data_IF_806404516920
#
_entry.id   IF_806404516920
#
_cell.length_a   1.000
_cell.length_b   1.000
_cell.length_c   1.000
_cell.angle_alpha   90.00
_cell.angle_beta   90.00
_cell.angle_gamma   90.00
#
_symmetry.space_group_name_H-M   'P 1'
#
loop_
_entity.id
_entity.type
_entity.pdbx_description
1 polymer ?
#
# COMPACT_ATOMS: atom_id res chain seq x y z
N UNK A 1 3.03 67.05 58.59
CA UNK A 1 1.80 66.73 57.54
C UNK A 1 2.65 66.24 56.07
N UNK A 2 2.26 65.12 55.99
CA UNK A 2 3.41 64.00 55.27
C UNK A 2 3.40 64.19 54.12
N UNK A 3 4.14 63.97 53.51
CA UNK A 3 4.70 63.56 51.89
C UNK A 3 3.75 61.87 51.69
N UNK A 4 3.28 62.40 50.42
CA UNK A 4 2.70 60.75 50.07
C UNK A 4 4.01 60.19 49.12
N UNK A 5 3.31 59.13 49.74
CA UNK A 5 4.68 57.68 49.54
C UNK A 5 4.36 57.09 47.93
N UNK A 6 5.17 56.85 46.76
CA UNK A 6 4.99 56.58 45.80
C UNK A 6 4.48 54.74 45.49
N UNK A 7 3.10 54.88 45.62
CA UNK A 7 2.02 53.07 45.11
C UNK A 7 2.47 52.28 44.23
N UNK A 8 3.59 51.33 44.43
CA UNK A 8 2.93 50.40 44.13
C UNK A 8 2.66 50.06 42.69
N UNK A 9 2.56 50.68 41.53
CA UNK A 9 1.76 50.46 40.31
C UNK A 9 3.13 49.37 39.14
N UNK A 10 3.99 49.67 39.58
CA UNK A 10 5.34 49.31 38.21
C UNK A 10 5.38 48.24 38.18
N UNK A 11 5.27 46.65 38.66
CA UNK A 11 5.12 45.31 38.23
C UNK A 11 4.20 44.98 37.07
N UNK A 12 3.13 45.61 37.47
CA UNK A 12 1.81 45.16 36.57
C UNK A 12 1.66 46.30 35.51
N UNK A 13 2.58 47.39 35.02
CA UNK A 13 2.31 48.26 34.12
C UNK A 13 3.82 47.59 33.41
N UNK A 14 4.99 47.14 34.02
CA UNK A 14 6.08 46.44 33.18
C UNK A 14 5.44 45.17 32.76
N UNK A 15 5.12 44.53 33.23
CA UNK A 15 4.18 43.39 32.51
C UNK A 15 3.40 43.35 31.13
N UNK A 16 2.50 44.72 31.31
CA UNK A 16 2.05 44.99 30.31
C UNK A 16 2.95 45.01 28.79
N UNK A 17 3.61 46.22 29.60
CA UNK A 17 4.60 46.61 28.30
C UNK A 17 5.53 45.03 27.82
N UNK A 18 6.12 44.24 28.55
CA UNK A 18 6.71 43.06 27.86
C UNK A 18 5.82 42.39 27.08
N UNK A 19 4.34 42.05 27.66
CA UNK A 19 3.71 41.56 26.98
C UNK A 19 3.09 42.01 25.47
N UNK A 20 2.95 44.01 25.43
CA UNK A 20 3.15 44.45 24.09
C UNK A 20 4.16 44.19 23.52
N UNK A 21 5.19 44.27 23.81
CA UNK A 21 6.86 43.86 22.82
C UNK A 21 6.56 42.80 22.62
N UNK A 22 6.39 41.36 23.14
CA UNK A 22 6.13 40.11 22.85
C UNK A 22 5.10 39.72 21.61
N UNK A 23 3.91 40.78 21.99
CA UNK A 23 2.85 40.79 20.69
C UNK A 23 3.54 41.66 19.12
N UNK A 24 4.51 42.59 19.53
CA UNK A 24 4.91 43.06 18.50
C UNK A 24 5.56 41.70 17.90
N UNK A 25 6.56 41.51 18.35
CA UNK A 25 8.10 40.71 17.63
C UNK A 25 6.92 39.25 17.26
N UNK A 26 5.85 38.86 17.77
CA UNK A 26 4.93 37.47 17.12
C UNK A 26 4.37 38.10 15.63
N UNK A 27 3.66 39.59 15.99
CA UNK A 27 3.85 39.65 14.40
C UNK A 27 4.37 40.12 13.66
N UNK A 28 5.81 40.90 13.90
CA UNK A 28 6.70 40.81 12.93
C UNK A 28 7.58 39.25 12.52
N UNK A 29 7.22 38.40 13.35
CA UNK A 29 7.75 37.44 12.93
C UNK A 29 6.62 36.48 12.16
N UNK A 30 5.15 36.65 12.55
CA UNK A 30 4.19 36.22 11.62
C UNK A 30 4.33 37.18 10.10
N UNK A 31 4.62 38.04 9.82
CA UNK A 31 4.79 38.67 8.71
C UNK A 31 5.77 38.23 7.59
N UNK A 32 6.99 37.99 8.62
CA UNK A 32 8.23 37.76 7.99
C UNK A 32 8.09 36.39 7.51
N UNK A 33 7.47 35.53 8.15
CA UNK A 33 6.52 33.69 7.76
C UNK A 33 6.18 33.68 6.47
N UNK A 34 4.47 35.06 6.22
CA UNK A 34 3.95 35.17 5.67
C UNK A 34 4.93 35.82 4.50
N UNK A 35 5.84 36.29 4.41
CA UNK A 35 6.69 36.76 3.10
C UNK A 35 7.34 36.04 2.52
N UNK A 36 8.16 35.09 3.40
CA UNK A 36 8.84 33.74 3.10
C UNK A 36 7.49 32.71 2.25
N UNK A 37 6.85 32.08 3.00
CA UNK A 37 5.62 31.37 2.59
C UNK A 37 5.27 32.07 1.24
N UNK A 38 5.06 32.92 0.92
CA UNK A 38 4.82 33.40 -0.44
C UNK A 38 5.44 33.59 -1.45
N UNK A 39 7.03 34.09 -1.23
CA UNK A 39 8.26 33.79 -2.10
C UNK A 39 8.12 32.01 -2.37
N UNK A 40 8.24 31.22 -1.60
CA UNK A 40 8.64 29.74 -1.74
C UNK A 40 7.43 29.47 -2.71
N UNK A 41 6.38 29.84 -2.99
CA UNK A 41 4.97 29.24 -3.33
C UNK A 41 5.05 29.53 -4.85
N UNK A 42 5.58 30.95 -4.89
CA UNK A 42 5.45 31.28 -6.39
C UNK A 42 6.97 30.55 -6.93
N UNK A 43 8.27 30.31 -6.20
CA UNK A 43 9.23 29.86 -6.92
C UNK A 43 9.33 28.77 -6.87
N UNK A 44 7.82 27.94 -6.24
CA UNK A 44 7.62 26.23 -6.67
C UNK A 44 6.33 26.44 -8.06
N UNK A 45 5.46 27.41 -8.05
CA UNK A 45 5.02 27.32 -9.43
C UNK A 45 5.60 27.59 -10.55
N UNK A 46 6.60 27.91 -10.69
CA UNK A 46 7.63 28.53 -11.62
C UNK A 46 8.12 27.20 -12.33
N UNK A 47 9.01 26.57 -10.86
CA UNK A 47 9.38 25.71 -11.01
C UNK A 47 8.65 24.35 -11.58
N UNK A 48 7.28 24.35 -10.86
CA UNK A 48 6.59 23.19 -11.56
C UNK A 48 6.22 23.69 -13.11
N UNK A 49 5.83 24.80 -13.96
CA UNK A 49 5.67 25.08 -15.31
C UNK A 49 6.61 24.53 -15.78
N UNK A 50 8.14 24.79 -15.50
CA UNK A 50 9.31 24.43 -16.50
C UNK A 50 9.37 23.01 -16.26
N UNK A 51 8.95 22.26 -15.37
CA UNK A 51 8.60 21.38 -15.73
C UNK A 51 7.55 20.40 -16.07
N UNK A 52 6.82 20.90 -15.91
CA UNK A 52 5.74 20.78 -16.89
C UNK A 52 6.19 20.44 -18.83
N UNK A 53 6.51 21.62 -19.19
CA UNK A 53 7.09 21.77 -20.38
C UNK A 53 8.15 20.82 -20.63
N UNK A 54 8.93 20.74 -19.59
CA UNK A 54 10.11 19.88 -19.92
C UNK A 54 9.51 18.58 -20.50
N UNK A 55 8.88 18.04 -19.61
CA UNK A 55 7.87 16.72 -19.37
C UNK A 55 7.12 16.52 -20.64
N UNK A 56 6.35 17.52 -21.42
CA UNK A 56 5.88 17.27 -22.68
C UNK A 56 7.20 17.87 -24.02
N UNK A 57 8.33 18.11 -23.36
CA UNK A 57 9.08 18.05 -24.62
C UNK A 57 9.60 16.47 -24.36
N UNK A 58 9.87 16.06 -23.59
CA UNK A 58 10.42 14.54 -23.61
C UNK A 58 9.72 13.75 -24.02
N UNK A 59 8.34 13.98 -23.83
CA UNK A 59 7.32 12.70 -24.55
C UNK A 59 7.04 13.21 -26.19
N UNK A 60 7.24 14.18 -26.63
CA UNK A 60 7.53 14.98 -27.87
C UNK A 60 8.29 14.30 -28.70
N UNK A 61 9.38 14.17 -27.89
CA UNK A 61 10.71 13.67 -29.01
C UNK A 61 10.80 12.64 -28.79
N UNK A 62 10.24 12.02 -27.69
CA UNK A 62 10.09 10.00 -28.08
C UNK A 62 8.61 9.59 -28.98
N UNK A 63 7.92 10.80 -29.09
CA UNK A 63 6.95 10.31 -30.43
C UNK A 63 7.74 10.28 -31.60
N UNK A 64 8.29 11.74 -32.01
CA UNK A 64 9.30 11.54 -32.66
C UNK A 64 10.41 10.73 -33.05
N UNK A 65 10.40 10.34 -32.59
CA UNK A 65 11.84 8.95 -32.53
C UNK A 65 11.00 7.68 -32.71
N UNK A 66 9.96 7.50 -31.93
CA UNK A 66 9.21 5.98 -32.39
C UNK A 66 8.25 6.08 -34.27
N UNK A 67 8.03 7.36 -34.35
CA UNK A 67 7.37 7.67 -35.41
C UNK A 67 8.48 7.83 -36.94
N UNK A 68 9.68 7.68 -36.23
CA UNK A 68 10.34 8.48 -37.36
C UNK A 68 11.26 7.54 -38.10
N UNK A 69 10.79 6.46 -39.52
CA UNK A 69 11.44 5.66 -39.60
C UNK A 69 12.77 5.62 -40.57
N UNK A 70 13.50 7.00 -40.91
CA UNK A 70 14.59 7.41 -40.92
C UNK A 70 15.95 7.38 -40.04
N UNK A 71 15.45 6.76 -38.99
CA UNK A 71 16.39 7.21 -37.57
C UNK A 71 17.38 5.99 -37.53
N UNK A 72 18.70 5.65 -37.68
CA UNK A 72 19.22 4.48 -37.74
C UNK A 72 18.77 4.25 -36.25
N UNK A 73 19.20 2.40 -36.36
CA UNK A 73 18.69 2.16 -35.06
C UNK A 73 19.79 2.36 -33.64
N UNK A 74 20.89 2.47 -33.85
CA UNK A 74 22.11 3.00 -33.06
C UNK A 74 21.53 3.94 -32.56
N UNK A 75 21.33 5.22 -33.20
CA UNK A 75 21.06 6.34 -32.96
C UNK A 75 19.92 6.49 -32.26
N UNK A 76 18.81 5.88 -32.78
CA UNK A 76 17.69 5.66 -31.87
C UNK A 76 17.40 5.18 -30.36
N UNK A 77 18.61 3.99 -30.30
CA UNK A 77 18.73 3.56 -29.00
C UNK A 77 19.42 4.67 -27.56
N UNK A 78 21.00 5.32 -28.21
CA UNK A 78 21.43 6.08 -27.79
C UNK A 78 20.44 7.57 -27.22
N UNK A 79 19.70 7.94 -28.02
CA UNK A 79 18.64 8.75 -28.11
C UNK A 79 17.38 8.51 -27.04
N UNK A 80 16.90 7.13 -27.15
CA UNK A 80 16.34 5.98 -25.62
C UNK A 80 17.11 6.39 -24.76
N UNK A 81 18.22 6.28 -24.68
CA UNK A 81 19.19 6.11 -23.44
C UNK A 81 19.20 7.56 -22.83
N UNK A 82 19.33 8.21 -23.31
CA UNK A 82 19.43 10.07 -23.17
C UNK A 82 18.44 10.25 -22.47
N UNK A 83 17.27 9.97 -23.20
CA UNK A 83 15.75 10.20 -22.70
C UNK A 83 15.41 9.91 -21.51
N UNK A 84 15.59 8.43 -21.49
CA UNK A 84 15.67 7.55 -19.74
C UNK A 84 16.43 8.25 -19.02
N UNK A 85 17.79 8.48 -19.19
CA UNK A 85 18.35 9.82 -18.23
C UNK A 85 17.73 10.78 -17.73
N UNK A 86 17.40 10.98 -18.48
CA UNK A 86 16.57 12.82 -18.07
C UNK A 86 14.93 12.52 -17.23
N UNK A 87 14.40 11.74 -17.84
CA UNK A 87 13.36 11.37 -16.74
C UNK A 87 13.73 10.30 -15.22
N UNK A 88 15.01 9.81 -15.14
CA UNK A 88 15.53 9.30 -14.20
C UNK A 88 15.83 10.75 -13.09
N UNK A 89 16.44 11.43 -13.97
CA UNK A 89 16.78 12.91 -13.59
C UNK A 89 15.58 13.22 -12.77
N UNK A 90 14.86 13.58 -13.40
CA UNK A 90 13.42 14.67 -13.57
C UNK A 90 12.46 13.56 -12.23
N UNK A 91 12.20 12.17 -12.43
CA UNK A 91 11.68 11.43 -11.24
C UNK A 91 12.13 11.20 -10.53
N UNK A 92 13.35 11.11 -9.88
CA UNK A 92 13.73 10.36 -8.47
C UNK A 92 14.80 11.11 -8.25
N UNK A 93 15.07 12.52 -8.86
CA UNK A 93 15.98 13.76 -8.44
C UNK A 93 14.42 14.34 -7.14
N UNK A 94 15.15 15.85 -7.14
CA UNK A 94 14.17 16.27 -5.92
C UNK A 94 13.24 17.20 -7.11
N UNK A 95 13.30 17.36 -8.13
CA UNK A 95 12.24 18.00 -8.93
C UNK A 95 11.27 16.78 -9.05
N UNK A 96 11.22 16.02 -8.81
CA UNK A 96 9.90 14.77 -9.22
C UNK A 96 8.58 15.02 -8.08
N UNK A 97 9.26 15.45 -6.95
CA UNK A 97 8.19 16.27 -5.96
C UNK A 97 7.33 17.17 -6.53
N UNK A 98 7.88 18.25 -7.48
CA UNK A 98 7.22 19.07 -8.39
C UNK A 98 6.11 18.74 -9.64
N UNK A 99 6.91 17.79 -9.71
CA UNK A 99 5.68 17.15 -10.98
C UNK A 99 4.16 17.04 -10.74
N UNK A 100 3.19 17.21 -11.53
CA UNK A 100 1.65 17.03 -11.37
C UNK A 100 1.63 16.12 -11.19
N UNK A 101 0.83 15.74 -9.74
CA UNK A 101 0.62 14.62 -9.21
C UNK A 101 -0.50 13.85 -10.65
N UNK A 102 0.16 12.88 -11.18
CA UNK A 102 -0.46 11.57 -11.82
C UNK A 102 -2.25 11.80 -11.07
N UNK A 103 -3.16 11.97 -11.77
CA UNK A 103 -4.52 12.23 -11.39
C UNK A 103 -5.03 11.11 -10.26
N UNK A 104 -5.05 11.97 -9.40
CA UNK A 104 -5.55 11.04 -7.83
C UNK A 104 -6.72 10.05 -8.40
N UNK A 105 -6.49 8.78 -7.96
CA UNK A 105 -7.11 7.49 -8.28
C UNK A 105 -8.63 8.12 -7.71
N UNK A 106 -9.40 7.89 -7.45
CA UNK A 106 -10.96 8.14 -7.48
C UNK A 106 -10.92 7.89 -6.16
N UNK A 107 -10.63 6.79 -5.40
CA UNK A 107 -10.65 6.36 -4.06
C UNK A 107 -9.90 7.84 -3.47
N UNK A 108 -8.79 8.08 -3.27
CA UNK A 108 -8.03 9.04 -2.73
C UNK A 108 -9.06 10.90 -3.25
N UNK A 109 -9.91 11.03 -3.89
CA UNK A 109 -10.78 11.58 -4.11
C UNK A 109 -12.01 11.42 -3.40
N UNK A 110 -12.66 10.86 -3.20
CA UNK A 110 -13.52 10.15 -2.60
C UNK A 110 -13.54 10.26 -1.17
N UNK A 111 -11.85 9.96 -0.60
CA UNK A 111 -11.96 10.37 0.69
C UNK A 111 -11.33 11.67 0.99
N UNK A 112 -10.39 12.20 0.29
CA UNK A 112 -9.75 13.65 0.89
C UNK A 112 -9.86 14.61 -0.09
N UNK A 113 -10.49 14.35 -0.97
CA UNK A 113 -11.24 15.58 -1.82
C UNK A 113 -9.65 15.65 -3.14
N UNK A 114 -9.98 17.16 -3.88
CA UNK A 114 -8.92 17.31 -4.51
C UNK A 114 -7.50 17.90 -4.03
N UNK A 115 -7.02 17.12 -2.38
CA UNK A 115 -6.23 17.69 -1.90
C UNK A 115 -4.87 16.66 -2.25
N UNK A 116 -3.64 17.57 -3.26
CA UNK A 116 -2.24 16.50 -3.59
C UNK A 116 -1.68 16.28 -2.27
N UNK A 117 -1.68 14.67 -2.21
CA UNK A 117 -1.00 13.78 -1.00
C UNK A 117 0.22 13.55 -1.16
N UNK A 118 0.90 14.20 -2.62
CA UNK A 118 2.14 14.23 -2.83
C UNK A 118 3.26 14.80 -2.20
N UNK A 119 3.64 13.93 -0.99
CA UNK A 119 5.05 15.44 -0.01
C UNK A 119 6.12 15.56 -1.09
N UNK A 120 6.69 16.43 -1.15
CA UNK A 120 7.56 17.75 -1.73
C UNK A 120 9.02 16.70 -1.24
N UNK A 121 9.09 16.69 -0.08
CA UNK A 121 10.76 16.23 0.37
C UNK A 121 10.49 14.74 0.46
N UNK A 122 11.87 14.39 0.34
CA UNK A 122 12.08 12.52 0.12
C UNK A 122 11.96 11.86 1.62
N UNK A 123 12.07 12.57 2.72
CA UNK A 123 12.17 12.56 3.89
C UNK A 123 10.63 12.25 4.54
N UNK A 124 10.05 12.91 4.06
CA UNK A 124 8.79 13.26 4.32
C UNK A 124 7.73 11.81 3.46
N UNK A 125 8.34 11.71 2.42
CA UNK A 125 7.82 10.29 1.25
C UNK A 125 8.35 9.28 2.16
N UNK A 126 9.46 8.89 2.90
CA UNK A 126 9.94 7.89 3.43
C UNK A 126 9.10 7.72 4.89
N UNK A 127 9.03 8.59 5.37
CA UNK A 127 8.60 8.63 6.83
C UNK A 127 6.49 8.42 6.81
N UNK A 128 6.04 8.60 5.63
CA UNK A 128 4.74 8.17 4.99
C UNK A 128 4.82 6.80 4.98
N UNK A 129 5.76 6.53 4.13
CA UNK A 129 6.28 4.72 4.35
C UNK A 129 6.36 4.07 5.70
N UNK A 130 7.60 4.31 6.49
CA UNK A 130 7.32 4.34 7.33
C UNK A 130 6.20 3.76 9.00
N UNK A 131 5.35 4.98 8.32
CA UNK A 131 3.94 5.03 9.31
C UNK A 131 3.17 3.78 8.48
N UNK A 132 3.30 3.89 7.22
CA UNK A 132 2.29 2.40 6.66
C UNK A 132 2.84 1.55 7.37
N UNK A 133 4.34 1.30 7.02
CA UNK A 133 4.97 -0.17 7.65
C UNK A 133 4.37 -0.68 9.23
N UNK A 134 4.35 0.48 10.14
CA UNK A 134 4.43 0.56 11.57
C UNK A 134 2.71 0.06 11.62
N UNK A 135 2.34 0.49 10.39
CA UNK A 135 0.51 0.63 10.70
C UNK A 135 0.32 -1.04 10.48
N UNK A 136 1.09 -1.63 9.73
CA UNK A 136 0.49 -3.19 8.70
C UNK A 136 0.92 -3.90 10.05
N UNK A 137 2.07 -4.13 10.77
CA UNK A 137 2.88 -4.80 11.64
C UNK A 137 1.46 -4.64 12.71
N UNK A 138 1.56 -3.02 13.26
CA UNK A 138 0.27 -3.59 14.58
C UNK A 138 -0.43 -4.67 14.07
N UNK A 139 -1.48 -4.14 12.91
CA UNK A 139 -3.04 -4.62 12.43
C UNK A 139 -2.50 -5.95 12.41
N UNK A 140 -1.43 -6.47 11.92
CA UNK A 140 -1.41 -8.05 11.34
C UNK A 140 -1.70 -8.64 12.72
N UNK A 141 -0.71 -8.00 13.64
CA UNK A 141 -0.94 -8.74 14.98
C UNK A 141 -2.23 -8.81 15.50
N UNK A 142 -3.22 -7.41 15.37
CA UNK A 142 -4.33 -8.06 15.89
C UNK A 142 -5.34 -8.51 14.86
N UNK A 143 -5.23 -8.70 13.49
CA UNK A 143 -5.90 -9.50 12.82
C UNK A 143 -5.88 -11.56 13.05
N UNK A 144 -4.63 -11.10 13.61
CA UNK A 144 -4.71 -12.70 14.62
C UNK A 144 -5.12 -12.84 15.52
N UNK A 145 -4.73 -11.87 16.82
CA UNK A 145 -5.65 -11.34 18.01
C UNK A 145 -7.23 -11.81 17.82
N UNK A 146 -7.52 -11.24 17.05
CA UNK A 146 -9.04 -10.15 17.27
C UNK A 146 -10.40 -11.99 17.03
N UNK A 147 -9.77 -12.74 16.04
CA UNK A 147 -10.46 -13.83 15.36
C UNK A 147 -9.97 -15.27 16.40
N UNK A 148 -8.76 -15.10 16.98
CA UNK A 148 -8.78 -16.02 18.15
C UNK A 148 -9.26 -15.92 19.35
N UNK A 149 -9.25 -14.37 19.63
CA UNK A 149 -10.17 -14.34 20.89
C UNK A 149 -12.00 -14.87 20.70
N UNK A 150 -12.55 -14.26 19.92
CA UNK A 150 -13.50 -14.43 19.53
C UNK A 150 -13.97 -16.24 19.40
N UNK A 151 -12.81 -16.75 18.95
CA UNK A 151 -13.07 -18.36 18.82
C UNK A 151 -13.17 -19.15 20.20
N UNK A 152 -11.80 -18.35 21.00
CA UNK A 152 -12.03 -19.28 22.10
C UNK A 152 -13.33 -18.70 23.27
N UNK A 153 -13.56 -17.20 22.93
CA UNK A 153 -15.24 -16.78 23.86
C UNK A 153 -15.70 -17.67 23.40
N UNK A 154 -16.09 -18.26 22.47
CA UNK A 154 -17.20 -18.85 21.96
C UNK A 154 -17.21 -20.23 22.21
N UNK A 155 -15.92 -21.04 22.44
CA UNK A 155 -15.66 -22.00 23.07
C UNK A 155 -15.63 -22.08 24.84
N UNK A 156 -15.27 -20.94 25.48
CA UNK A 156 -15.37 -20.62 26.96
C UNK A 156 -16.56 -20.56 27.25
N UNK A 157 -17.36 -19.31 26.91
CA UNK A 157 -18.49 -18.75 27.41
C UNK A 157 -19.69 -18.54 26.35
N UNK A 158 -19.63 -19.05 25.45
CA UNK A 158 -21.05 -18.06 24.42
C UNK A 158 -21.54 -20.11 24.06
N UNK A 159 -21.30 -21.10 24.88
CA UNK A 159 -21.59 -22.18 24.04
C UNK A 159 -21.94 -22.92 22.71
N UNK A 160 -20.96 -22.26 22.59
CA UNK A 160 -20.90 -22.34 21.12
C UNK A 160 -21.59 -21.41 19.98
N UNK A 161 -21.87 -20.52 20.24
CA UNK A 161 -23.15 -19.65 19.51
C UNK A 161 -22.15 -17.97 19.52
N UNK A 162 -21.93 -17.62 18.71
CA UNK A 162 -21.41 -15.67 18.58
C UNK A 162 -22.59 -14.96 19.17
N UNK A 163 -22.35 -13.89 19.61
CA UNK A 163 -22.65 -12.75 19.93
C UNK A 163 -22.77 -11.73 18.90
N UNK A 164 -24.14 -11.29 18.03
CA UNK A 164 -24.24 -10.60 17.46
C UNK A 164 -23.22 -9.42 17.78
N UNK A 165 -23.84 -8.66 18.58
CA UNK A 165 -22.04 -7.47 18.62
C UNK A 165 -20.90 -7.84 18.72
N UNK A 166 -20.48 -9.16 18.89
CA UNK A 166 -18.95 -9.33 18.96
C UNK A 166 -18.43 -9.37 17.37
N UNK A 167 -19.45 -9.91 16.91
CA UNK A 167 -19.18 -10.37 15.52
C UNK A 167 -18.88 -8.89 14.64
N UNK A 168 -20.00 -8.23 14.81
CA UNK A 168 -19.85 -7.13 14.13
C UNK A 168 -19.10 -5.76 14.94
N UNK A 169 -18.57 -5.99 15.98
CA UNK A 169 -17.44 -5.19 16.01
C UNK A 169 -15.89 -5.90 15.41
N UNK A 170 -16.40 -7.10 15.19
CA UNK A 170 -14.59 -7.50 14.26
C UNK A 170 -15.09 -7.20 13.06
N UNK A 171 -15.97 -6.93 12.34
CA UNK A 171 -16.20 -6.86 11.32
C UNK A 171 -16.11 -5.40 10.80
N UNK A 172 -16.67 -4.55 11.79
CA UNK A 172 -16.42 -3.09 11.87
C UNK A 172 -15.03 -2.42 11.81
N UNK A 173 -13.76 -3.57 12.76
CA UNK A 173 -12.65 -3.64 13.19
C UNK A 173 -11.77 -3.30 11.38
N UNK A 174 -12.18 -4.65 10.71
CA UNK A 174 -11.97 -5.42 9.61
C UNK A 174 -12.06 -4.48 8.62
N UNK A 175 -13.61 -3.67 8.69
CA UNK A 175 -13.83 -2.32 7.46
C UNK A 175 -13.10 -1.43 7.39
N UNK A 176 -12.37 -0.52 8.76
CA UNK A 176 -11.82 0.49 8.95
C UNK A 176 -10.42 0.14 8.92
N UNK A 177 -9.80 -1.53 9.02
CA UNK A 177 -8.36 -1.90 8.43
C UNK A 177 -8.13 -2.04 7.08
N UNK A 178 -9.00 -2.47 6.37
CA UNK A 178 -9.21 -2.38 4.77
C UNK A 178 -9.18 -1.44 4.06
N UNK A 179 -10.19 -0.43 4.73
CA UNK A 179 -10.27 1.33 4.66
C UNK A 179 -8.99 1.97 4.91
N UNK A 180 -7.72 1.60 5.37
CA UNK A 180 -6.52 2.11 6.04
C UNK A 180 -6.18 1.65 5.69
N UNK A 181 -5.91 0.42 5.18
CA UNK A 181 -4.28 -0.51 4.29
C UNK A 181 -4.81 0.48 2.84
N UNK A 182 -6.14 0.86 2.08
CA UNK A 182 -6.52 1.01 0.88
C UNK A 182 -5.89 2.50 1.28
N UNK A 183 -6.26 3.25 2.03
CA UNK A 183 -6.12 4.64 1.95
C UNK A 183 -4.43 5.04 1.83
N UNK A 184 -3.66 4.73 2.76
CA UNK A 184 -2.66 4.35 2.79
C UNK A 184 -1.27 3.90 1.56
N UNK A 185 -1.54 2.93 0.75
CA UNK A 185 -1.18 1.97 -0.44
C UNK A 185 -1.37 3.08 -1.50
N UNK A 186 -3.01 3.59 -1.51
CA UNK A 186 -2.97 4.56 -2.79
C UNK A 186 -2.46 5.93 -2.44
N UNK A 187 -1.74 6.55 -1.27
CA UNK A 187 -0.99 7.87 -0.93
C UNK A 187 0.59 7.02 -1.50
N UNK A 188 0.76 5.83 -0.88
CA UNK A 188 2.37 5.61 -1.40
C UNK A 188 3.07 5.60 -2.81
N UNK A 189 1.44 4.93 -3.77
CA UNK A 189 1.45 4.59 -4.90
C UNK A 189 1.90 6.25 -5.80
N UNK A 190 0.71 7.02 -5.39
CA UNK A 190 0.94 8.54 -5.57
C UNK A 190 2.70 8.93 -5.00
N UNK A 191 2.76 8.79 -3.75
CA UNK A 191 4.44 8.83 -3.76
C UNK A 191 5.18 8.13 -4.36
N UNK A 192 5.46 7.35 -5.55
CA UNK A 192 6.38 6.31 -6.25
C UNK A 192 6.52 4.90 -5.74
N UNK A 193 5.70 4.69 -4.92
CA UNK A 193 5.56 2.80 -4.46
C UNK A 193 5.42 2.11 -5.90
N UNK A 194 6.24 1.06 -6.26
CA UNK A 194 5.45 0.29 -7.37
C UNK A 194 3.87 -0.79 -6.46
N UNK A 195 3.66 -0.45 -6.29
CA UNK A 195 2.36 -1.36 -5.19
C UNK A 195 1.48 -1.92 -6.58
N UNK A 196 1.26 -3.50 -6.17
CA UNK A 196 0.52 -4.11 -7.92
C UNK A 196 -0.44 -3.93 -7.75
N UNK A 197 -1.45 -3.35 -9.18
CA UNK A 197 -2.61 -3.23 -8.86
C UNK A 197 -4.06 -4.05 -7.73
N UNK A 198 -3.27 -5.14 -8.38
CA UNK A 198 -4.41 -6.52 -7.91
C UNK A 198 -4.72 -6.33 -5.89
N UNK A 199 -3.66 -5.81 -5.19
CA UNK A 199 -3.48 -5.50 -4.11
C UNK A 199 -4.45 -4.42 -3.35
N UNK A 200 -4.50 -3.81 -4.44
CA UNK A 200 -5.35 -2.55 -3.81
C UNK A 200 -6.89 -3.00 -4.18
N UNK A 201 -7.01 -3.66 -5.11
CA UNK A 201 -8.58 -4.41 -5.68
C UNK A 201 -8.62 -4.98 -4.29
N UNK A 202 -7.36 -5.50 -4.01
CA UNK A 202 -8.21 -7.36 -3.27
C UNK A 202 -8.56 -5.90 -1.89
N UNK A 203 -8.03 -5.28 -0.77
CA UNK A 203 -8.31 -4.51 -0.53
C UNK A 203 -9.70 -3.69 -0.63
N UNK A 204 -10.05 -3.04 -1.61
CA UNK A 204 -11.49 -2.98 -2.30
C UNK A 204 -12.72 -3.71 -1.53
N UNK A 205 -12.62 -5.34 -2.64
CA UNK A 205 -12.90 -6.38 -2.20
C UNK A 205 -13.55 -6.74 -0.16
N UNK A 206 -12.24 -6.21 0.13
CA UNK A 206 -12.46 -6.92 1.75
C UNK A 206 -13.31 -5.39 1.98
N UNK A 207 -12.86 -4.43 2.15
CA UNK A 207 -13.61 -3.44 2.63
C UNK A 207 -15.23 -3.36 2.13
N UNK A 208 -15.69 -4.04 1.08
CA UNK A 208 -16.59 -3.79 0.57
C UNK A 208 -17.44 -5.43 1.14
N UNK A 209 -16.45 -6.03 1.57
CA UNK A 209 -17.31 -7.38 2.16
C UNK A 209 -17.59 -7.21 3.37
N UNK A 210 -16.59 -6.60 4.59
CA UNK A 210 -16.93 -5.75 5.71
C UNK A 210 -17.85 -5.21 6.02
N UNK A 211 -18.00 -4.21 4.69
CA UNK A 211 -19.33 -3.61 5.03
C UNK A 211 -20.64 -4.47 4.88
N UNK A 212 -20.88 -4.97 3.63
CA UNK A 212 -22.52 -6.11 3.44
C UNK A 212 -22.32 -7.08 4.87
N UNK A 213 -21.12 -7.37 5.62
CA UNK A 213 -20.94 -8.14 6.70
C UNK A 213 -21.55 -7.58 8.07
N UNK A 214 -21.29 -6.47 8.00
CA UNK A 214 -21.84 -5.67 8.94
C UNK A 214 -23.60 -5.71 9.32
N UNK A 215 -24.25 -5.27 7.66
CA UNK A 215 -25.61 -5.35 7.70
C UNK A 215 -26.45 -6.72 7.52
N UNK A 216 -24.86 -7.87 7.52
CA UNK A 216 -25.80 -8.91 8.21
C UNK A 216 -26.12 -9.59 9.95
N UNK A 217 -27.75 -9.50 10.01
CA UNK A 217 -28.02 -9.67 11.22
C UNK A 217 -27.77 -10.84 11.21
N UNK A 218 -26.89 -11.28 12.62
CA UNK A 218 -26.80 -12.77 13.28
C UNK A 218 -27.86 -13.04 14.01
N UNK A 219 -29.20 -13.41 13.51
CA UNK A 219 -30.23 -14.20 13.94
C UNK A 219 -30.39 -14.74 15.13
N UNK A 220 -31.00 -14.70 16.45
CA UNK A 220 -30.27 -15.45 17.69
C UNK A 220 -31.48 -16.79 16.85
N UNK A 221 -31.40 -17.65 18.04
CA UNK A 221 -32.20 -19.19 18.22
C UNK A 221 -33.44 -19.31 17.00
N UNK A 222 -33.84 -20.27 16.58
CA UNK A 222 -33.13 -21.53 17.16
C UNK A 222 -32.30 -21.88 16.19
N UNK A 223 -31.18 -23.14 16.41
CA UNK A 223 -29.87 -23.41 15.98
C UNK A 223 -28.96 -22.46 15.26
N UNK A 224 -28.44 -21.59 16.01
CA UNK A 224 -27.15 -20.63 15.69
C UNK A 224 -26.11 -21.73 15.65
N UNK A 225 -25.69 -22.62 16.02
CA UNK A 225 -24.56 -23.50 16.21
C UNK A 225 -24.45 -23.40 14.44
N UNK A 226 -25.31 -24.35 13.60
CA UNK A 226 -25.56 -24.64 12.60
C UNK A 226 -25.19 -23.80 11.19
N UNK A 227 -25.93 -22.37 11.86
CA UNK A 227 -26.20 -21.39 10.96
C UNK A 227 -24.74 -20.02 10.90
N UNK A 228 -24.34 -20.55 12.10
CA UNK A 228 -23.17 -19.80 12.17
C UNK A 228 -21.53 -20.61 11.89
N UNK A 229 -21.66 -21.56 10.87
CA UNK A 229 -20.16 -22.24 10.54
C UNK A 229 -19.43 -21.95 9.64
N UNK A 230 -20.22 -21.13 8.59
CA UNK A 230 -19.73 -20.17 7.86
C UNK A 230 -19.16 -18.95 8.40
N UNK A 231 -19.10 -18.41 9.51
CA UNK A 231 -18.65 -17.46 10.55
C UNK A 231 -17.72 -17.84 10.98
N UNK A 232 -17.83 -19.67 11.64
CA UNK A 232 -16.73 -19.94 12.59
C UNK A 232 -15.35 -20.36 11.64
N UNK A 233 -15.48 -20.85 10.62
CA UNK A 233 -14.44 -20.98 9.05
C UNK A 233 -13.86 -19.97 8.74
N UNK A 234 -14.93 -18.67 8.73
CA UNK A 234 -13.93 -17.44 8.23
C UNK A 234 -13.37 -17.06 9.59
N UNK A 235 -13.23 -17.31 10.76
CA UNK A 235 -12.54 -16.54 11.94
C UNK A 235 -11.48 -17.87 11.69
N UNK A 236 -11.63 -18.99 11.61
CA UNK A 236 -10.21 -19.72 11.18
C UNK A 236 -9.41 -19.94 10.02
N UNK A 237 -10.10 -19.43 8.79
CA UNK A 237 -9.36 -18.60 7.72
C UNK A 237 -8.67 -17.86 7.99
N UNK A 238 -9.27 -16.62 9.10
CA UNK A 238 -8.75 -15.24 9.37
C UNK A 238 -7.45 -15.67 9.84
N UNK A 239 -7.35 -16.67 11.18
CA UNK A 239 -6.08 -17.00 11.81
C UNK A 239 -4.91 -17.29 11.21
N UNK A 240 -5.37 -18.69 10.10
CA UNK A 240 -4.60 -19.13 9.10
C UNK A 240 -4.04 -17.89 8.52
N UNK A 241 -5.02 -16.80 7.52
CA UNK A 241 -4.48 -15.55 6.78
C UNK A 241 -3.63 -15.03 7.84
N UNK A 242 -3.94 -14.42 9.14
CA UNK A 242 -2.82 -14.03 9.98
C UNK A 242 -1.66 -14.40 9.95
N UNK A 243 -1.47 -15.42 10.06
CA UNK A 243 -0.08 -16.55 10.15
C UNK A 243 0.70 -16.36 8.81
N UNK A 244 -0.25 -16.34 8.18
CA UNK A 244 0.49 -16.29 6.53
C UNK A 244 0.97 -14.84 6.26
N UNK A 245 0.30 -13.55 6.73
CA UNK A 245 0.72 -12.47 6.69
C UNK A 245 1.61 -11.79 7.71
N UNK A 246 2.07 -12.68 8.81
CA UNK A 246 3.62 -12.03 9.29
C UNK A 246 4.40 -13.06 8.63
N UNK A 247 4.14 -14.44 8.54
CA UNK A 247 5.68 -14.62 7.82
C UNK A 247 5.72 -14.37 6.38
N UNK A 248 4.71 -13.29 5.19
CA UNK A 248 4.87 -12.67 4.55
C UNK A 248 5.68 -11.44 4.55
N UNK A 249 5.28 -10.76 5.68
CA UNK A 249 5.95 -9.21 6.53
C UNK A 249 7.27 -9.35 6.72
N UNK A 250 7.78 -10.69 7.49
CA UNK A 250 9.21 -10.83 7.99
C UNK A 250 9.35 -11.03 6.88
N UNK A 251 9.44 -12.51 5.82
CA UNK A 251 10.24 -12.92 4.70
C UNK A 251 10.78 -11.59 3.56
N UNK A 252 9.20 -11.08 3.37
CA UNK A 252 9.36 -10.15 1.62
C UNK A 252 10.28 -8.49 2.14
N UNK A 253 10.15 -8.77 3.37
CA UNK A 253 10.45 -6.82 3.90
C UNK A 253 12.13 -7.33 4.14
N UNK A 254 12.59 -8.24 4.56
CA UNK A 254 13.64 -8.54 4.84
C UNK A 254 14.32 -8.54 2.92
N UNK A 255 14.02 -9.06 2.27
CA UNK A 255 14.64 -9.01 1.02
C UNK A 255 14.22 -7.88 0.23
N UNK A 256 13.04 -7.18 0.64
CA UNK A 256 12.93 -5.60 0.11
C UNK A 256 14.11 -4.93 0.47
N UNK A 257 14.74 -5.12 1.60
CA UNK A 257 15.96 -3.90 2.39
C UNK A 257 16.79 -4.48 1.26
N UNK A 258 16.95 -5.61 1.66
CA UNK A 258 18.14 -6.47 0.85
C UNK A 258 18.93 -5.84 -0.73
N UNK A 259 17.50 -5.86 -1.66
CA UNK A 259 17.15 -5.59 -2.87
C UNK A 259 17.34 -4.03 -3.11
N UNK A 260 16.68 -3.23 -1.95
CA UNK A 260 16.91 -1.97 -2.19
C UNK A 260 18.62 -1.25 -1.80
N UNK A 261 19.48 -2.02 -1.11
CA UNK A 261 20.41 -2.25 -0.68
C UNK A 261 21.74 -2.70 -2.25
N UNK A 262 21.36 -3.52 -2.53
CA UNK A 262 21.62 -3.25 -4.23
C UNK A 262 21.34 -3.15 -5.44
N UNK A 263 20.73 -1.34 -5.13
CA UNK A 263 19.71 -1.06 -6.45
C UNK A 263 19.18 -1.71 -6.92
N UNK A 264 18.43 -2.61 -6.58
CA UNK A 264 17.67 -3.68 -7.42
C UNK A 264 15.88 -3.57 -7.55
N UNK A 265 15.52 -2.32 -6.44
CA UNK A 265 14.46 -1.85 -5.91
C UNK A 265 14.15 -0.39 -5.95
N UNK A 266 13.13 0.40 -5.45
CA UNK A 266 13.12 1.74 -5.30
C UNK A 266 13.08 1.72 -4.18
N UNK A 267 13.78 2.90 -3.28
CA UNK A 267 13.51 3.43 -1.46
C UNK A 267 12.29 3.27 -1.30
N UNK A 268 11.13 3.73 -2.07
CA UNK A 268 9.70 4.16 -1.46
C UNK A 268 9.14 2.78 -2.23
N UNK A 269 9.82 1.64 -2.52
CA UNK A 269 8.62 0.53 -2.85
C UNK A 269 8.21 -0.58 -1.46
N UNK A 270 7.07 -0.61 -1.26
CA UNK A 270 6.88 -1.54 -0.08
C UNK A 270 6.47 -3.08 -0.48
N UNK A 271 6.49 -3.86 0.52
CA UNK A 271 6.00 -5.37 0.61
C UNK A 271 4.67 -5.53 -0.08
N UNK A 272 4.41 -6.05 -1.17
CA UNK A 272 2.99 -6.34 -1.86
C UNK A 272 3.08 -7.70 -2.11
N UNK A 273 2.75 -8.49 -1.52
CA UNK A 273 2.33 -10.12 -1.48
C UNK A 273 2.95 -10.87 -2.93
N UNK A 274 3.62 -11.81 -2.31
CA UNK A 274 4.67 -12.86 -3.30
C UNK A 274 5.65 -11.60 -4.26
N UNK A 275 6.32 -10.56 -3.72
CA UNK A 275 7.71 -9.85 -4.00
C UNK A 275 8.83 -11.01 -3.98
N UNK A 276 9.17 -12.32 -4.51
CA UNK A 276 9.96 -12.94 -4.77
C UNK A 276 10.68 -13.46 -3.56
N UNK A 277 10.70 -15.48 -3.24
CA UNK A 277 11.62 -15.72 -2.44
C UNK A 277 12.87 -16.40 -3.02
N UNK A 278 14.06 -16.36 -1.97
CA UNK A 278 15.10 -16.44 -2.47
C UNK A 278 14.16 -18.42 -2.54
N UNK A 279 15.39 -19.15 -3.19
CA UNK A 279 14.97 -20.74 -3.91
C UNK A 279 14.46 -21.51 -2.55
N UNK A 280 14.87 -21.65 -1.35
CA UNK A 280 14.34 -22.25 -0.14
C UNK A 280 13.30 -21.61 0.10
N UNK A 281 13.24 -20.73 0.53
CA UNK A 281 12.30 -19.85 1.15
C UNK A 281 10.51 -19.97 0.27
N UNK A 282 11.18 -19.36 -1.08
CA UNK A 282 9.70 -19.29 -1.37
C UNK A 282 9.06 -20.60 -1.80
N UNK A 283 9.56 -21.77 -1.39
CA UNK A 283 9.33 -23.15 -1.22
C UNK A 283 8.30 -23.67 -0.26
N UNK A 284 8.84 -22.98 1.19
CA UNK A 284 7.67 -23.05 2.28
C UNK A 284 6.44 -21.89 1.93
N UNK A 285 6.58 -20.71 1.63
CA UNK A 285 5.56 -20.10 1.73
C UNK A 285 4.74 -20.31 0.75
N UNK A 286 5.00 -20.46 -0.33
CA UNK A 286 3.78 -20.87 -1.56
C UNK A 286 3.22 -21.93 -1.15
N UNK A 287 3.35 -22.99 -0.55
CA UNK A 287 2.17 -24.32 -0.64
C UNK A 287 1.34 -23.83 0.60
N UNK A 288 1.89 -22.71 1.62
CA UNK A 288 0.77 -22.19 2.72
C UNK A 288 -0.12 -21.01 2.18
N UNK A 289 0.43 -20.35 0.70
CA UNK A 289 -0.84 -19.69 0.06
C UNK A 289 -1.49 -20.57 -0.22
N UNK A 290 -1.37 -21.23 -1.40
CA UNK A 290 -2.57 -22.11 -2.04
C UNK A 290 -3.06 -22.61 -1.54
N UNK A 291 -2.98 -22.93 0.03
CA UNK A 291 -3.67 -23.78 1.28
C UNK A 291 -4.56 -23.15 1.48
N UNK A 292 -3.97 -21.76 2.10
CA UNK A 292 -5.04 -20.60 2.21
C UNK A 292 -5.88 -20.17 0.89
N UNK A 293 -5.76 -20.17 -0.04
CA UNK A 293 -6.10 -19.64 -1.34
C UNK A 293 -7.35 -20.63 -1.70
N UNK A 294 -7.07 -21.54 -1.59
CA UNK A 294 -7.96 -23.24 -1.44
C UNK A 294 -9.01 -23.16 -0.29
N UNK A 295 -8.87 -22.89 0.95
CA UNK A 295 -9.49 -22.72 2.01
C UNK A 295 -10.23 -21.04 1.93
N UNK A 296 -9.59 -20.42 1.15
CA UNK A 296 -11.09 -19.30 1.19
C UNK A 296 -11.69 -19.34 0.08
N UNK A 297 -11.74 -20.22 -0.88
CA UNK A 297 -12.65 -20.13 -1.75
C UNK A 297 -13.39 -21.20 -1.93
N UNK A 298 -12.97 -22.43 -0.66
CA UNK A 298 -13.66 -23.08 0.08
C UNK A 298 -14.91 -22.63 1.08
N UNK A 299 -14.23 -21.73 1.92
CA UNK A 299 -15.39 -20.76 2.65
C UNK A 299 -16.26 -20.18 1.77
N UNK A 300 -15.63 -19.84 0.33
CA UNK A 300 -16.40 -18.56 -0.24
C UNK A 300 -17.89 -20.15 -0.79
N UNK A 301 -17.74 -20.52 -1.58
CA UNK A 301 -18.47 -22.06 -1.93
C UNK A 301 -19.27 -22.45 -0.95
N UNK A 302 -19.16 -22.67 -0.03
CA UNK A 302 -19.80 -23.24 1.31
C UNK A 302 -21.08 -21.98 1.44
N UNK A 303 -20.69 -20.63 1.71
CA UNK A 303 -21.63 -20.06 1.91
C UNK A 303 -22.24 -19.71 0.89
N UNK A 304 -22.11 -19.69 -0.77
CA UNK A 304 -23.22 -20.00 -1.84
C UNK A 304 -24.00 -21.10 -1.78
N UNK A 305 -23.38 -22.26 -1.26
CA UNK A 305 -23.79 -23.93 -1.02
C UNK A 305 -25.38 -23.45 -0.07
N UNK A 306 -24.67 -22.75 0.67
CA UNK A 306 -25.67 -22.84 2.12
C UNK A 306 -26.75 -21.88 1.88
N UNK A 307 -26.38 -20.64 0.84
CA UNK A 307 -27.96 -19.41 0.62
C UNK A 307 -28.72 -20.35 -0.53
N UNK A 308 -28.27 -21.68 -1.22
CA UNK A 308 -28.69 -22.20 -2.56
C UNK A 308 -29.79 -23.00 -2.12
N UNK A 309 -29.16 -23.69 -0.67
CA UNK A 309 -30.18 -24.98 0.17
C UNK A 309 -31.00 -24.18 0.97
N UNK A 310 -31.30 -22.57 1.06
CA UNK A 310 -31.50 -21.97 1.97
C UNK A 310 -31.93 -22.08 3.10
N UNK A 311 -30.73 -22.46 4.02
CA UNK A 311 -30.60 -22.61 5.26
C UNK A 311 -30.61 -20.87 6.17
N UNK A 312 -29.60 -20.01 5.21
CA UNK A 312 -29.68 -18.67 5.18
C UNK A 312 -29.93 -18.00 3.71
N UNK A 313 -31.05 -17.89 3.66
CA UNK A 313 -31.32 -17.02 2.03
C UNK A 313 -31.37 -15.59 2.50
N UNK A 314 -29.99 -15.04 2.91
CA UNK A 314 -29.52 -13.77 2.71
C UNK A 314 -28.93 -13.13 1.84
N UNK A 315 -29.04 -11.91 1.07
CA UNK A 315 -28.52 -11.72 -0.14
C UNK A 315 -27.23 -11.36 0.37
N UNK A 316 -27.05 -10.86 1.67
CA UNK A 316 -25.50 -10.73 1.90
C UNK A 316 -24.43 -11.75 1.84
N UNK A 317 -25.01 -13.40 2.39
CA UNK A 317 -24.20 -14.37 2.29
C UNK A 317 -23.74 -14.61 0.70
N UNK A 318 -25.06 -14.56 0.19
CA UNK A 318 -24.21 -14.32 -1.64
C UNK A 318 -23.63 -14.17 -2.15
N UNK A 319 -23.41 -12.04 -1.87
CA UNK A 319 -22.24 -11.26 -2.13
C UNK A 319 -21.42 -11.75 -1.53
N UNK A 320 -20.90 -12.06 -0.14
CA UNK A 320 -20.14 -12.02 0.70
C UNK A 320 -18.84 -13.72 0.05
N UNK A 321 -19.77 -14.39 -0.54
CA UNK A 321 -19.33 -15.62 -1.10
C UNK A 321 -19.10 -16.05 -2.62
N UNK A 322 -19.92 -14.49 -3.36
CA UNK A 322 -19.21 -14.16 -4.74
C UNK A 322 -17.66 -13.71 -4.14
N UNK A 323 -17.49 -12.74 -3.52
CA UNK A 323 -16.34 -11.88 -3.16
C UNK A 323 -15.25 -12.68 -2.88
N UNK A 324 -15.60 -13.93 -1.68
CA UNK A 324 -14.19 -14.33 -1.45
C UNK A 324 -13.53 -15.47 -2.39
N UNK A 325 -14.69 -15.95 -3.03
CA UNK A 325 -14.27 -16.67 -4.41
C UNK A 325 -13.75 -15.98 -5.06
N UNK A 326 -13.99 -14.96 -5.83
CA UNK A 326 -13.11 -13.86 -6.86
C UNK A 326 -11.94 -13.13 -6.12
N UNK A 327 -11.66 -13.09 -4.60
CA UNK A 327 -10.19 -13.13 -4.03
C UNK A 327 -9.73 -14.13 -3.98
N UNK A 328 -10.12 -15.01 -3.48
CA UNK A 328 -9.35 -16.68 -4.08
C UNK A 328 -8.67 -16.47 -5.55
N UNK A 329 -9.74 -16.35 -6.28
CA UNK A 329 -8.79 -16.69 -7.57
C UNK A 329 -8.18 -15.43 -8.22
N UNK A 330 -8.20 -14.19 -7.57
CA UNK A 330 -7.25 -13.82 -7.81
C UNK A 330 -6.10 -13.50 -7.03
N UNK A 331 -5.95 -13.98 -6.15
CA UNK A 331 -5.19 -14.28 -5.19
C UNK A 331 -3.93 -15.64 -5.57
N UNK A 332 -4.97 -16.27 -6.05
CA UNK A 332 -4.42 -17.78 -7.22
C UNK A 332 -3.91 -17.29 -7.96
N UNK A 333 -4.39 -16.59 -9.09
CA UNK A 333 -3.91 -16.12 -10.07
C UNK A 333 -2.68 -15.29 -10.06
N UNK A 334 -2.74 -14.24 -9.20
CA UNK A 334 -1.23 -13.47 -8.99
C UNK A 334 0.00 -14.10 -9.06
N UNK A 335 -0.64 -15.41 -7.72
CA UNK A 335 0.55 -15.71 -7.09
C UNK A 335 1.37 -16.67 -8.40
N UNK A 336 0.61 -17.62 -9.30
CA UNK A 336 0.88 -18.36 -10.32
C UNK A 336 1.85 -17.24 -11.14
N UNK A 337 1.19 -16.52 -11.81
CA UNK A 337 1.62 -15.53 -12.69
C UNK A 337 3.30 -15.01 -12.12
N UNK A 338 3.29 -14.66 -10.71
CA UNK A 338 4.43 -14.73 -10.06
C UNK A 338 5.54 -15.40 -10.27
N UNK A 339 5.18 -16.83 -10.11
CA UNK A 339 5.81 -18.06 -10.10
C UNK A 339 6.62 -18.17 -11.42
N UNK A 340 5.67 -17.73 -12.86
CA UNK A 340 5.44 -18.05 -13.83
C UNK A 340 6.69 -17.01 -14.41
N UNK A 341 6.83 -15.89 -14.20
CA UNK A 341 7.39 -15.06 -14.67
C UNK A 341 8.97 -15.20 -13.70
N UNK A 342 8.84 -15.82 -12.65
CA UNK A 342 10.61 -16.45 -11.76
C UNK A 342 10.80 -17.54 -12.41
N UNK A 343 9.96 -18.24 -13.01
CA UNK A 343 10.57 -19.81 -13.74
C UNK A 343 11.11 -18.78 -15.12
N UNK A 344 10.11 -18.28 -15.67
CA UNK A 344 10.86 -17.87 -17.29
C UNK A 344 11.97 -17.24 -16.86
N UNK A 345 12.08 -16.24 -16.03
CA UNK A 345 13.28 -15.49 -15.89
C UNK A 345 14.54 -16.82 -15.28
N UNK A 346 14.46 -17.97 -14.67
CA UNK A 346 15.50 -19.06 -14.28
C UNK A 346 15.96 -19.93 -15.37
N UNK A 347 15.07 -19.95 -16.32
CA UNK A 347 15.35 -20.78 -17.81
C UNK A 347 15.72 -19.69 -18.74
N UNK A 348 15.19 -18.37 -18.91
CA UNK A 348 16.78 -17.44 -19.66
C UNK A 348 18.34 -17.67 -19.23
N UNK A 349 18.51 -17.53 -17.66
CA UNK A 349 19.55 -17.53 -17.21
C UNK A 349 20.53 -18.79 -17.57
N UNK A 350 19.80 -19.67 -16.92
CA UNK A 350 20.44 -20.74 -17.75
C UNK A 350 20.65 -21.10 -18.91
N UNK A 351 19.39 -20.81 -19.79
CA UNK A 351 20.14 -20.57 -21.66
C UNK A 351 21.10 -19.81 -21.94
N UNK A 352 21.40 -18.64 -21.59
CA UNK A 352 22.40 -17.70 -21.46
C UNK A 352 23.82 -17.83 -21.16
N UNK A 353 23.79 -18.84 -20.02
CA UNK A 353 24.96 -19.40 -19.28
C UNK A 353 25.68 -20.51 -19.94
N UNK A 354 24.24 -21.29 -21.06
CA UNK A 354 25.02 -22.57 -21.76
C UNK A 354 25.53 -22.14 -23.19
N UNK A 355 24.88 -20.78 -23.38
CA UNK A 355 25.63 -20.19 -24.72
C UNK A 355 26.96 -19.79 -24.35
N UNK A 356 27.49 -18.79 -23.22
CA UNK A 356 28.38 -18.84 -22.78
C UNK A 356 29.38 -19.64 -22.22
N UNK A 357 29.07 -21.02 -21.76
CA UNK A 357 30.02 -21.97 -21.51
C UNK A 357 30.45 -22.36 -23.09
N UNK A 358 29.15 -23.02 -24.24
CA UNK A 358 29.53 -23.15 -25.26
C UNK A 358 30.33 -22.76 -26.18
N UNK A 359 30.55 -20.89 -26.00
CA UNK A 359 31.38 -20.09 -26.72
C UNK A 359 32.58 -19.85 -26.23
N UNK A 360 32.96 -20.45 -24.98
CA UNK A 360 33.96 -20.88 -23.68
C UNK A 360 34.43 -21.93 -24.28
N UNK A 361 34.22 -23.03 -24.34
CA UNK A 361 35.04 -24.02 -24.94
C UNK A 361 34.81 -24.74 -26.75
N UNK A 362 34.56 -23.43 -27.57
CA UNK A 362 34.85 -23.18 -29.33
C UNK A 362 36.03 -23.09 -29.14
N UNK A 363 37.38 -24.16 -29.36
CA UNK A 363 38.65 -23.18 -29.74
C UNK A 363 38.98 -22.46 -31.03
N UNK A 364 39.46 -21.56 -30.35
CA UNK A 364 40.22 -20.85 -32.04
C UNK A 364 40.12 -21.65 -32.99
N UNK A 365 39.85 -22.07 -33.76
CA UNK A 365 39.62 -22.14 -35.35
C UNK A 365 39.93 -21.34 -36.43
N UNK A 366 40.92 -20.13 -35.98
CA UNK A 366 41.42 -19.42 -36.64
C UNK A 366 43.21 -19.27 -36.17
N UNK A 367 44.11 -19.83 -36.67
CA UNK A 367 45.07 -19.82 -37.55
C UNK A 367 45.75 -20.64 -37.96
N UNK A 368 45.23 -20.69 -39.49
CA UNK A 368 46.58 -21.19 -40.61
C UNK A 368 45.79 -20.44 -41.79
#
# INVERSE_FOLDING_TARGET
MGSPAPAEDQPATKLTVEAARAADEARELQESAAAMISRAWNDEQSLRQRVSVLESTIKKIESSVRCNPNIESRDAEKLEEELCRARCIIRDGDVGSLLPSKSQGLFLKMFLGAINVRAVRKDVQLKVKEEYNNYRDRTTFLFLLFPSILLCLRSLVWDGCFPALAVQLYQAWLLFLYTGLALRENILRVNGSDIRPWWIFHHYCAMLMALISLTWEIKGQPNCVRKQEGVKLFLIWAICQGFAMILQNIYQRQRLYTRIALGKAKRMDVVWGETAGVEGQLWFLCPILFILQAFEAYVGLLLLKTAVVGMVSEWQVVVCGILLVLMAVGNFANTVQTLLVKSKFKQRMKSRNRIDVDRSSSPNSARN
#
